data_IF_565093755846
#
_entry.id   IF_565093755846
#
_cell.length_a   1.000
_cell.length_b   1.000
_cell.length_c   1.000
_cell.angle_alpha   90.00
_cell.angle_beta   90.00
_cell.angle_gamma   90.00
#
_symmetry.space_group_name_H-M   'P 1'
#
loop_
_entity.id
_entity.type
_entity.pdbx_description
1 polymer ?
#
# COMPACT_ATOMS: atom_id res chain seq x y z
N UNK A 1 20.04 24.49 -22.61
CA UNK A 1 19.39 25.27 -23.22
C UNK A 1 17.90 24.97 -23.27
N UNK A 2 18.22 23.88 -23.97
CA UNK A 2 16.61 22.96 -24.44
C UNK A 2 15.53 22.71 -23.57
N UNK A 3 16.16 22.26 -21.96
CA UNK A 3 14.94 22.15 -20.94
C UNK A 3 14.51 23.85 -20.82
N UNK A 4 15.23 25.30 -20.69
CA UNK A 4 14.22 26.67 -20.67
C UNK A 4 13.15 26.78 -21.86
N UNK A 5 13.12 26.06 -23.09
CA UNK A 5 12.78 26.22 -24.56
C UNK A 5 11.36 25.63 -24.10
N UNK A 6 11.73 24.04 -23.79
CA UNK A 6 10.46 23.56 -23.46
C UNK A 6 9.52 23.93 -22.25
N UNK A 7 9.93 24.80 -20.90
CA UNK A 7 8.98 25.31 -20.16
C UNK A 7 8.52 26.57 -20.76
N UNK A 8 9.05 27.30 -21.83
CA UNK A 8 8.82 28.36 -21.95
C UNK A 8 7.53 27.83 -23.44
N UNK A 9 7.36 26.83 -23.79
CA UNK A 9 6.29 26.01 -24.73
C UNK A 9 5.20 25.88 -24.13
N UNK A 10 5.28 24.99 -22.63
CA UNK A 10 3.84 24.55 -21.54
C UNK A 10 3.24 26.22 -21.24
N UNK A 11 3.95 27.32 -21.42
CA UNK A 11 3.87 28.68 -20.59
C UNK A 11 3.09 29.11 -21.90
N UNK A 12 3.50 29.64 -23.06
CA UNK A 12 2.75 29.56 -24.26
C UNK A 12 1.21 28.88 -24.38
N UNK A 13 1.33 27.82 -23.75
CA UNK A 13 -0.09 27.21 -23.85
C UNK A 13 -0.72 27.60 -23.24
N UNK A 14 -0.79 28.40 -22.07
CA UNK A 14 -1.59 28.66 -20.89
C UNK A 14 -2.07 30.24 -21.49
N UNK A 15 -0.96 31.41 -22.09
CA UNK A 15 -1.08 32.05 -22.11
C UNK A 15 -2.41 32.40 -23.19
N UNK A 16 -2.94 31.62 -23.68
CA UNK A 16 -4.33 31.93 -24.70
C UNK A 16 -4.87 31.97 -24.10
N UNK A 17 -5.45 31.37 -23.24
CA UNK A 17 -7.06 30.76 -22.67
C UNK A 17 -6.91 32.10 -21.36
N UNK A 18 -5.79 32.54 -20.42
CA UNK A 18 -5.44 33.08 -19.82
C UNK A 18 -6.00 34.37 -20.58
N UNK A 19 -5.42 35.13 -21.57
CA UNK A 19 -5.62 36.21 -22.32
C UNK A 19 -7.32 36.38 -22.45
N UNK A 20 -7.43 35.32 -22.67
CA UNK A 20 -9.11 35.25 -22.82
C UNK A 20 -10.25 35.38 -21.94
N UNK A 21 -9.53 34.75 -20.72
CA UNK A 21 -10.66 34.90 -19.53
C UNK A 21 -10.26 36.54 -19.10
N UNK A 22 -9.07 37.26 -19.38
CA UNK A 22 -9.02 38.43 -18.92
C UNK A 22 -9.60 39.21 -19.87
N UNK A 23 -9.82 39.12 -20.93
CA UNK A 23 -10.79 39.41 -21.78
C UNK A 23 -11.84 40.00 -21.56
N UNK A 24 -12.52 38.46 -20.97
CA UNK A 24 -13.66 38.64 -20.57
C UNK A 24 -14.01 39.38 -19.21
N UNK A 25 -13.31 38.60 -18.18
CA UNK A 25 -13.46 39.91 -16.95
C UNK A 25 -13.55 41.29 -17.48
N UNK A 26 -12.85 41.89 -18.20
CA UNK A 26 -12.73 43.47 -18.93
C UNK A 26 -14.10 43.88 -19.17
N UNK A 27 -14.33 42.84 -20.25
CA UNK A 27 -15.61 43.22 -20.78
C UNK A 27 -16.97 42.96 -20.16
N UNK A 28 -16.77 42.31 -19.53
CA UNK A 28 -17.83 41.85 -18.45
C UNK A 28 -17.47 43.05 -16.80
N UNK A 29 -16.76 43.22 -16.55
CA UNK A 29 -16.62 44.62 -15.62
C UNK A 29 -17.08 46.04 -16.16
N UNK A 30 -16.75 46.22 -17.57
CA UNK A 30 -17.58 47.30 -18.55
C UNK A 30 -18.73 47.70 -18.31
N UNK A 31 -19.17 46.42 -18.71
CA UNK A 31 -20.72 46.12 -19.37
C UNK A 31 -21.70 45.88 -18.04
N UNK A 32 -21.25 45.82 -16.87
CA UNK A 32 -21.68 45.94 -15.16
C UNK A 32 -21.35 47.14 -15.16
N UNK A 33 -20.25 47.92 -15.27
CA UNK A 33 -20.64 49.25 -15.17
C UNK A 33 -21.51 50.29 -15.64
N UNK A 34 -21.04 50.06 -16.82
CA UNK A 34 -22.42 50.99 -17.98
C UNK A 34 -23.93 50.62 -16.85
N UNK A 35 -24.03 49.62 -16.71
CA UNK A 35 -25.54 49.04 -16.31
C UNK A 35 -25.62 49.42 -15.18
N UNK A 36 -24.86 49.88 -14.07
CA UNK A 36 -24.77 50.90 -12.88
C UNK A 36 -25.08 52.05 -13.20
N UNK A 37 -24.51 52.74 -13.82
CA UNK A 37 -24.43 54.35 -13.83
C UNK A 37 -25.45 54.32 -14.48
N UNK A 38 -26.16 53.52 -15.97
CA UNK A 38 -27.70 53.55 -16.03
C UNK A 38 -28.75 53.70 -15.09
N UNK A 39 -28.69 52.60 -14.15
CA UNK A 39 -29.54 52.32 -13.02
C UNK A 39 -29.34 53.81 -12.20
N UNK A 40 -27.79 54.07 -12.00
CA UNK A 40 -27.91 55.31 -10.78
C UNK A 40 -28.47 56.89 -11.40
N UNK A 41 -28.97 57.14 -13.18
CA UNK A 41 -29.20 58.06 -14.08
C UNK A 41 -30.73 58.43 -13.76
N UNK A 42 -31.31 56.62 -13.96
CA UNK A 42 -32.45 56.93 -13.96
C UNK A 42 -33.37 56.74 -12.64
N UNK A 43 -32.54 55.64 -11.54
CA UNK A 43 -33.38 55.85 -10.10
C UNK A 43 -33.05 56.50 -9.57
N UNK A 44 -33.75 56.79 -8.16
CA UNK A 44 -33.32 57.64 -7.53
C UNK A 44 -33.29 56.79 -6.21
N UNK A 45 -31.73 56.81 -6.31
CA UNK A 45 -30.98 55.79 -5.10
C UNK A 45 -30.72 55.69 -3.51
N UNK A 46 -31.37 54.76 -2.37
CA UNK A 46 -31.14 55.15 -1.13
C UNK A 46 -29.62 55.55 -0.96
N UNK A 47 -29.96 56.19 0.38
CA UNK A 47 -28.32 57.03 0.90
C UNK A 47 -27.12 55.68 1.43
N UNK A 48 -27.40 54.45 1.26
CA UNK A 48 -26.63 53.60 1.30
C UNK A 48 -25.37 53.69 -0.10
N UNK A 49 -26.31 53.90 -1.15
CA UNK A 49 -24.84 53.87 -2.08
C UNK A 49 -24.30 54.89 -1.93
N UNK A 50 -24.21 56.14 -1.62
CA UNK A 50 -23.18 57.41 -1.15
C UNK A 50 -22.19 56.42 -0.54
N UNK A 51 -22.56 55.79 0.13
CA UNK A 51 -21.08 55.60 0.92
C UNK A 51 -20.51 53.91 0.53
N UNK A 52 -21.25 53.44 0.31
CA UNK A 52 -20.43 52.27 -0.63
C UNK A 52 -19.79 52.69 -2.00
N UNK A 53 -20.20 53.56 -2.81
CA UNK A 53 -19.51 54.21 -3.99
C UNK A 53 -18.51 55.47 -3.85
N UNK A 54 -18.28 55.70 -2.45
CA UNK A 54 -17.61 57.15 -1.89
C UNK A 54 -17.89 58.06 -2.30
N UNK A 55 -19.01 58.55 -2.55
CA UNK A 55 -19.37 59.69 -3.27
C UNK A 55 -18.86 61.10 -2.80
N UNK A 56 -18.33 61.18 -1.57
CA UNK A 56 -17.84 62.41 -0.84
C UNK A 56 -16.51 62.39 -0.91
N UNK A 57 -15.93 61.61 -2.06
CA UNK A 57 -15.00 61.77 -3.04
C UNK A 57 -14.70 62.36 -3.87
N UNK A 58 -14.27 63.19 -4.67
CA UNK A 58 -13.86 63.35 -6.26
C UNK A 58 -13.62 62.04 -6.98
N UNK A 59 -14.11 62.40 -8.50
CA UNK A 59 -14.17 61.45 -9.08
C UNK A 59 -12.79 60.56 -9.50
N UNK A 60 -12.23 61.02 -9.67
CA UNK A 60 -10.18 60.93 -9.99
C UNK A 60 -10.18 59.69 -8.51
N UNK A 61 -10.43 60.22 -7.25
CA UNK A 61 -10.19 59.42 -5.97
C UNK A 61 -10.36 58.62 -5.84
N UNK A 62 -11.71 58.42 -6.33
CA UNK A 62 -12.96 57.11 -6.20
C UNK A 62 -11.78 55.71 -6.80
N UNK A 63 -11.42 56.42 -8.51
CA UNK A 63 -10.97 55.75 -9.34
C UNK A 63 -9.87 55.26 -8.80
N UNK A 64 -9.02 55.82 -7.74
CA UNK A 64 -8.12 55.25 -7.49
C UNK A 64 -7.84 54.51 -5.98
N UNK A 65 -8.80 54.90 -5.50
CA UNK A 65 -9.19 53.97 -4.31
C UNK A 65 -9.61 52.44 -4.90
N UNK A 66 -10.46 52.63 -5.90
CA UNK A 66 -11.02 51.06 -6.30
C UNK A 66 -9.67 50.01 -7.22
N UNK A 67 -8.89 50.85 -7.28
CA UNK A 67 -7.62 50.66 -8.58
C UNK A 67 -6.97 50.01 -7.53
N UNK A 68 -6.02 50.80 -6.18
CA UNK A 68 -5.43 50.34 -4.90
C UNK A 68 -6.07 49.04 -4.47
N UNK A 69 -7.18 48.75 -4.22
CA UNK A 69 -7.98 47.90 -3.31
C UNK A 69 -7.68 46.60 -4.45
N UNK A 70 -8.22 46.97 -5.77
CA UNK A 70 -8.19 45.54 -6.83
C UNK A 70 -6.76 44.91 -6.99
N UNK A 71 -5.78 46.12 -6.84
CA UNK A 71 -4.15 45.68 -6.96
C UNK A 71 -3.89 44.37 -5.87
N UNK A 72 -4.20 44.70 -4.69
CA UNK A 72 -3.72 44.29 -3.05
C UNK A 72 -4.49 42.80 -3.30
N UNK A 73 -6.17 42.83 -3.87
CA UNK A 73 -6.85 41.45 -3.43
C UNK A 73 -6.31 40.61 -4.61
N UNK A 74 -5.67 41.13 -6.08
CA UNK A 74 -5.24 40.61 -7.00
C UNK A 74 -3.89 39.93 -6.84
N UNK A 75 -3.07 40.80 -5.83
CA UNK A 75 -1.35 39.95 -5.71
C UNK A 75 -1.57 38.91 -4.19
N UNK A 76 -2.69 38.98 -3.04
CA UNK A 76 -2.73 38.17 -1.99
C UNK A 76 -3.42 36.46 -3.35
N UNK A 77 -4.44 37.00 -4.13
CA UNK A 77 -4.76 35.58 -4.77
C UNK A 77 -3.24 35.12 -5.77
N UNK A 78 -2.67 36.01 -5.77
CA UNK A 78 -1.24 34.97 -6.47
C UNK A 78 -0.59 34.75 -5.57
N UNK A 79 0.13 35.03 -4.47
CA UNK A 79 0.36 34.76 -3.36
C UNK A 79 -0.03 33.34 -2.89
N UNK A 80 -1.81 33.25 -2.47
CA UNK A 80 -2.13 32.19 -1.72
C UNK A 80 -2.08 31.06 -3.29
N UNK A 81 -2.14 31.38 -4.76
CA UNK A 81 -2.00 30.18 -5.13
C UNK A 81 -0.16 29.93 -5.32
N UNK A 82 0.50 30.51 -5.54
CA UNK A 82 1.90 30.57 -5.23
C UNK A 82 2.59 29.44 -4.22
N UNK A 83 1.85 29.71 -3.06
CA UNK A 83 1.59 28.45 -2.03
C UNK A 83 1.46 27.11 -2.36
N UNK A 84 0.33 27.03 -2.91
CA UNK A 84 -0.28 25.52 -3.56
C UNK A 84 0.53 25.23 -4.32
N UNK A 85 1.10 25.76 -5.22
CA UNK A 85 1.89 24.85 -6.22
C UNK A 85 3.51 24.54 -5.95
N UNK A 86 3.93 24.83 -5.00
CA UNK A 86 5.43 24.29 -4.37
C UNK A 86 5.11 22.42 -4.21
N UNK A 87 5.00 21.55 -4.92
CA UNK A 87 5.62 20.09 -5.09
C UNK A 87 7.03 19.99 -5.07
N UNK A 88 7.66 20.14 -3.73
CA UNK A 88 8.61 19.16 -3.94
C UNK A 88 8.98 18.33 -4.92
N UNK A 89 9.52 18.36 -5.95
CA UNK A 89 10.00 17.08 -6.63
C UNK A 89 11.50 17.28 -6.62
N UNK A 90 11.07 16.08 -5.12
CA UNK A 90 12.44 15.16 -4.70
C UNK A 90 12.79 13.97 -5.42
N UNK A 91 13.16 13.75 -6.91
CA UNK A 91 13.80 13.19 -7.42
C UNK A 91 15.21 13.32 -7.75
N UNK A 92 15.67 12.14 -6.54
CA UNK A 92 17.35 11.44 -6.68
C UNK A 92 17.66 11.39 -8.04
N UNK A 93 17.92 12.10 -8.83
CA UNK A 93 18.48 11.69 -10.12
C UNK A 93 19.31 10.64 -10.11
N UNK A 94 19.82 9.23 -10.16
CA UNK A 94 20.61 8.71 -10.19
C UNK A 94 21.90 8.83 -11.59
N UNK A 95 23.31 8.83 -11.29
CA UNK A 95 24.32 9.46 -11.70
C UNK A 95 24.83 8.30 -12.12
N UNK A 96 24.20 7.54 -13.50
CA UNK A 96 24.65 6.56 -14.05
C UNK A 96 24.55 6.88 -14.98
N UNK A 97 25.40 7.32 -16.11
CA UNK A 97 25.65 7.58 -17.41
C UNK A 97 24.43 7.27 -18.93
N UNK A 98 23.71 6.59 -18.42
CA UNK A 98 22.78 5.85 -19.47
C UNK A 98 21.26 6.78 -19.49
N UNK A 99 21.66 7.82 -21.38
CA UNK A 99 20.55 7.83 -21.56
C UNK A 99 19.35 6.80 -21.62
N UNK A 100 18.63 6.30 -21.13
CA UNK A 100 17.52 5.75 -21.03
C UNK A 100 16.29 6.15 -21.41
N UNK A 101 16.14 6.10 -22.68
CA UNK A 101 15.13 6.48 -24.43
C UNK A 101 13.83 5.48 -23.65
N UNK A 102 13.14 5.79 -22.12
CA UNK A 102 11.73 5.17 -21.79
C UNK A 102 11.01 5.64 -21.96
N UNK A 103 10.57 4.84 -23.52
CA UNK A 103 8.66 4.40 -23.76
C UNK A 103 7.98 4.25 -22.79
N UNK A 104 7.54 5.27 -21.50
CA UNK A 104 6.62 5.10 -20.49
C UNK A 104 5.41 4.99 -21.05
N UNK A 105 4.49 3.43 -21.22
CA UNK A 105 3.42 3.47 -21.44
C UNK A 105 2.83 4.26 -20.15
N UNK A 106 2.04 5.25 -19.97
CA UNK A 106 1.50 5.53 -18.48
C UNK A 106 0.36 4.51 -18.77
N UNK A 107 0.80 3.40 -17.58
CA UNK A 107 0.11 2.35 -17.37
C UNK A 107 -0.38 2.90 -16.48
N UNK A 108 -1.56 2.94 -16.17
CA UNK A 108 -2.33 3.31 -14.64
C UNK A 108 -1.96 2.12 -13.24
N UNK A 109 -2.13 2.77 -12.62
CA UNK A 109 -1.37 1.89 -11.41
C UNK A 109 -2.48 0.70 -11.52
N UNK A 110 -2.02 -0.73 -10.57
CA UNK A 110 -2.96 -1.61 -10.46
C UNK A 110 -4.07 -1.45 -9.78
N UNK A 111 -5.11 -1.65 -9.79
CA UNK A 111 -5.87 -2.65 -8.41
C UNK A 111 -5.02 -3.76 -7.71
N UNK A 112 -4.88 -3.52 -6.95
CA UNK A 112 -4.43 -4.72 -5.61
C UNK A 112 -4.67 -4.98 -4.66
N UNK A 113 -5.09 -6.01 -4.20
CA UNK A 113 -5.96 -6.94 -3.16
C UNK A 113 -4.26 -7.51 -2.11
N UNK A 114 -4.36 -7.02 -0.97
CA UNK A 114 -3.41 -7.95 -0.15
C UNK A 114 -4.63 -8.98 0.93
N UNK A 115 -4.40 -9.93 1.04
CA UNK A 115 -4.42 -10.73 2.71
C UNK A 115 -3.37 -11.17 2.95
N UNK A 116 -3.11 -9.82 4.45
CA UNK A 116 -2.49 -10.06 5.39
C UNK A 116 -3.01 -10.21 6.83
N UNK A 117 -2.24 -9.80 7.72
CA UNK A 117 -2.94 -9.72 9.00
C UNK A 117 -1.36 -9.14 10.59
N UNK A 118 -1.89 -8.38 11.04
CA UNK A 118 -1.37 -7.77 12.55
C UNK A 118 -0.79 -6.40 11.41
N UNK A 119 0.84 -6.65 11.93
CA UNK A 119 1.97 -5.24 11.05
C UNK A 119 1.86 -5.60 9.62
N UNK A 120 2.27 -7.00 9.21
CA UNK A 120 2.26 -7.17 7.90
C UNK A 120 1.62 -6.51 7.33
N UNK A 121 -0.07 -6.76 7.64
CA UNK A 121 -0.92 -5.98 6.86
C UNK A 121 -1.04 -4.28 7.13
N UNK A 122 -0.32 -3.77 7.99
CA UNK A 122 -0.44 -2.29 8.14
C UNK A 122 0.85 -1.65 6.98
N UNK A 123 2.22 -2.59 6.95
CA UNK A 123 3.15 -2.40 6.49
C UNK A 123 2.97 -2.28 4.86
N UNK A 124 1.63 -3.43 4.50
CA UNK A 124 1.27 -3.55 2.77
C UNK A 124 -0.03 -2.56 2.65
N UNK A 125 -0.72 -2.25 3.42
CA UNK A 125 -1.32 -0.38 3.58
C UNK A 125 -0.70 0.25 2.97
N UNK A 126 0.67 0.61 3.54
CA UNK A 126 1.60 1.95 2.52
C UNK A 126 1.36 1.87 1.16
N UNK A 127 1.28 0.47 0.69
CA UNK A 127 1.55 0.52 -0.45
C UNK A 127 0.46 0.92 -1.68
N UNK A 128 -0.36 1.82 -0.82
CA UNK A 128 -1.68 2.22 -1.73
C UNK A 128 -1.53 3.53 -2.13
N UNK A 129 -0.78 4.55 -1.72
CA UNK A 129 0.21 5.44 -2.66
C UNK A 129 0.88 5.14 -4.10
N UNK A 130 0.68 3.73 -4.09
CA UNK A 130 1.48 3.15 -5.82
C UNK A 130 -0.16 2.08 -6.28
N UNK A 131 -0.89 2.04 -5.91
CA UNK A 131 -1.98 1.26 -6.24
C UNK A 131 -3.13 2.42 -6.69
N UNK A 132 -3.86 2.30 -8.01
CA UNK A 132 -5.05 2.76 -8.26
C UNK A 132 -6.10 2.59 -6.85
N UNK A 133 -6.00 1.42 -6.39
CA UNK A 133 -7.12 1.01 -5.15
C UNK A 133 -6.27 -0.58 -4.69
N UNK A 134 -6.36 0.27 -2.76
CA UNK A 134 -5.74 -1.00 -2.64
C UNK A 134 -6.54 -1.72 -1.71
N UNK A 135 -7.12 -3.07 -1.69
CA UNK A 135 -8.15 -3.86 -0.74
C UNK A 135 -7.21 -4.60 0.18
N UNK A 136 -7.47 -4.34 1.45
CA UNK A 136 -6.42 -5.24 2.76
C UNK A 136 -8.11 -6.20 2.99
N UNK A 137 -8.27 -7.41 2.74
CA UNK A 137 -8.70 -8.43 2.71
C UNK A 137 -7.63 -8.96 4.75
N UNK A 138 -8.23 -8.61 5.65
CA UNK A 138 -8.38 -9.35 7.02
C UNK A 138 -8.24 -10.46 7.23
N UNK A 139 -7.13 -10.76 8.61
CA UNK A 139 -8.07 -12.32 8.62
C UNK A 139 -9.08 -12.65 9.25
N UNK A 140 -9.41 -13.94 9.20
CA UNK A 140 -11.11 -14.24 9.32
C UNK A 140 -11.41 -14.11 10.98
N UNK A 141 -10.30 -14.21 11.70
CA UNK A 141 -10.61 -14.21 12.96
C UNK A 141 -10.32 -12.50 13.50
N UNK A 142 -9.88 -11.96 12.74
CA UNK A 142 -9.23 -10.40 13.81
C UNK A 142 -10.59 -9.38 13.39
N UNK A 143 -10.84 -8.56 14.35
CA UNK A 143 -11.68 -7.37 14.33
C UNK A 143 -11.29 -6.38 13.26
N UNK A 144 -11.87 -5.97 12.28
CA UNK A 144 -11.20 -5.15 11.28
C UNK A 144 -11.01 -3.75 12.17
N UNK A 145 -11.88 -3.08 12.54
CA UNK A 145 -12.23 -2.17 13.60
C UNK A 145 -10.26 -1.33 14.40
N UNK A 146 -9.21 -2.64 14.46
CA UNK A 146 -7.89 -2.02 14.53
C UNK A 146 -7.47 -1.94 13.53
N UNK A 147 -7.40 -2.15 12.23
CA UNK A 147 -6.67 -1.88 11.05
C UNK A 147 -7.56 -0.20 10.42
N UNK A 148 -8.98 -0.25 10.46
CA UNK A 148 -9.52 1.19 10.42
C UNK A 148 -8.96 2.29 11.24
N UNK A 149 -9.19 2.14 12.72
CA UNK A 149 -8.29 2.91 13.70
C UNK A 149 -6.69 3.32 12.86
N UNK A 150 -5.37 2.65 12.83
CA UNK A 150 -4.87 2.81 12.42
C UNK A 150 -4.92 3.50 11.10
N UNK A 151 -5.86 3.26 10.13
CA UNK A 151 -5.71 4.28 8.77
C UNK A 151 -5.81 5.46 9.03
N UNK A 152 -6.53 5.83 10.03
CA UNK A 152 -6.41 7.21 10.90
C UNK A 152 -5.26 8.10 11.26
N UNK A 153 -4.47 7.54 11.89
CA UNK A 153 -2.98 7.64 12.07
C UNK A 153 -2.16 7.92 10.99
N UNK A 154 -1.92 6.96 10.49
CA UNK A 154 -0.87 6.70 9.44
C UNK A 154 -1.23 7.38 7.79
N UNK A 155 -2.48 7.65 7.78
CA UNK A 155 -2.94 8.49 6.45
C UNK A 155 -2.82 7.57 5.26
N UNK A 156 -3.40 6.78 5.32
CA UNK A 156 -2.95 5.72 4.06
C UNK A 156 -3.74 6.18 2.94
N UNK A 157 -3.26 6.31 1.72
CA UNK A 157 -4.19 6.71 0.62
C UNK A 157 -4.35 5.47 -0.07
N UNK A 158 -5.60 5.87 -1.02
CA UNK A 158 -6.38 4.78 -1.57
C UNK A 158 -6.68 3.16 -0.91
N UNK A 159 -6.46 2.71 0.13
CA UNK A 159 -6.83 2.05 1.04
C UNK A 159 -8.16 1.79 1.71
N UNK A 160 -8.10 0.76 1.47
CA UNK A 160 -9.93 -0.01 2.33
C UNK A 160 -9.77 -1.45 2.77
N UNK A 161 -10.05 -1.69 3.79
CA UNK A 161 -9.68 -2.53 4.76
C UNK A 161 -11.14 -3.39 5.11
N UNK A 162 -11.05 -4.91 4.52
CA UNK A 162 -12.41 -5.57 4.31
C UNK A 162 -12.47 -6.74 5.11
N UNK A 163 -13.52 -6.85 5.92
CA UNK A 163 -13.58 -8.21 6.84
C UNK A 163 -13.85 -9.71 5.33
N UNK A 164 -13.54 -10.66 5.16
CA UNK A 164 -14.22 -12.05 4.43
C UNK A 164 -15.21 -12.65 5.05
N UNK A 165 -15.88 -12.43 6.07
CA UNK A 165 -17.02 -12.34 6.83
C UNK A 165 -18.02 -11.68 7.39
N UNK A 166 -19.22 -11.78 7.25
CA UNK A 166 -19.72 -10.88 8.03
C UNK A 166 -19.27 -11.04 9.91
N UNK A 167 -18.92 -11.84 10.32
CA UNK A 167 -18.78 -12.17 11.61
C UNK A 167 -17.08 -12.39 12.06
N UNK A 168 -16.42 -12.59 13.01
CA UNK A 168 -15.20 -12.95 13.07
C UNK A 168 -15.21 -14.62 13.46
N UNK A 169 -14.18 -15.40 13.06
CA UNK A 169 -14.72 -17.07 13.26
C UNK A 169 -13.20 -16.87 13.67
N UNK A 170 -13.22 -18.22 14.83
CA UNK A 170 -12.18 -18.71 15.69
C UNK A 170 -11.56 -19.68 14.25
N UNK A 171 -10.09 -19.75 14.72
CA UNK A 171 -9.22 -20.91 13.78
C UNK A 171 -8.21 -21.31 14.65
N UNK A 172 -8.38 -22.66 14.67
CA UNK A 172 -7.51 -23.55 15.19
C UNK A 172 -6.16 -24.54 14.82
N UNK A 173 -5.39 -24.37 15.30
CA UNK A 173 -4.35 -25.38 14.61
C UNK A 173 -3.92 -26.61 15.09
N UNK A 174 -4.24 -27.38 14.55
CA UNK A 174 -3.41 -28.94 15.39
C UNK A 174 -2.24 -29.30 15.31
N UNK A 175 -1.20 -29.54 16.46
CA UNK A 175 0.01 -29.79 16.52
C UNK A 175 0.75 -31.58 16.24
N UNK A 176 1.16 -31.72 16.04
CA UNK A 176 1.82 -33.03 16.31
C UNK A 176 1.74 -33.31 17.52
N UNK A 177 1.79 -32.91 18.66
CA UNK A 177 1.27 -34.02 19.65
C UNK A 177 -0.12 -34.01 19.87
N UNK A 178 -1.07 -33.80 19.30
CA UNK A 178 -2.48 -33.37 19.08
C UNK A 178 -3.42 -32.39 19.57
N UNK A 179 -2.39 -31.41 20.36
CA UNK A 179 -2.59 -30.16 20.91
C UNK A 179 -3.51 -29.19 19.84
N UNK A 180 -4.56 -28.35 20.35
CA UNK A 180 -5.48 -27.79 19.24
C UNK A 180 -5.20 -26.08 19.59
N UNK A 181 -4.82 -24.90 18.96
CA UNK A 181 -4.59 -23.84 20.08
C UNK A 181 -5.30 -23.02 19.13
N UNK A 182 -5.44 -21.81 19.69
CA UNK A 182 -6.54 -20.90 18.39
C UNK A 182 -5.60 -19.48 18.43
N UNK A 183 -5.31 -19.43 16.94
CA UNK A 183 -4.36 -18.42 16.75
C UNK A 183 -4.51 -17.45 17.52
N UNK A 184 -6.04 -16.29 17.82
CA UNK A 184 -5.71 -15.92 18.48
C UNK A 184 -5.05 -15.53 19.76
N UNK A 185 -4.36 -16.02 19.87
CA UNK A 185 -3.60 -15.98 21.23
C UNK A 185 -2.08 -15.68 20.97
N UNK A 186 -1.60 -15.41 19.72
CA UNK A 186 -0.36 -15.34 19.54
C UNK A 186 0.48 -16.19 19.52
N UNK A 187 0.21 -17.53 18.94
CA UNK A 187 0.79 -18.84 19.40
C UNK A 187 2.06 -18.73 18.38
N UNK A 188 1.95 -18.29 17.45
CA UNK A 188 3.42 -18.03 16.24
C UNK A 188 4.44 -17.47 17.48
N UNK A 189 4.55 -17.03 18.40
CA UNK A 189 5.87 -16.59 19.84
C UNK A 189 5.96 -16.79 20.50
N UNK A 190 5.30 -17.94 20.87
CA UNK A 190 5.19 -18.51 22.02
C UNK A 190 6.65 -20.08 22.04
N UNK A 191 7.66 -19.66 22.05
CA UNK A 191 9.10 -20.31 22.14
C UNK A 191 8.85 -21.77 23.11
N UNK A 192 7.97 -22.04 23.49
CA UNK A 192 7.58 -23.37 24.20
C UNK A 192 6.90 -24.37 22.77
N UNK A 193 6.66 -24.10 22.15
CA UNK A 193 6.25 -24.51 20.65
C UNK A 193 7.40 -24.73 19.31
N UNK A 194 8.72 -24.28 20.12
CA UNK A 194 9.44 -23.93 18.71
C UNK A 194 9.91 -25.54 18.43
N UNK A 195 9.83 -26.44 19.03
CA UNK A 195 9.85 -27.72 19.07
C UNK A 195 8.59 -28.85 18.41
N UNK A 196 7.41 -28.03 17.69
CA UNK A 196 6.34 -28.38 17.55
C UNK A 196 6.12 -27.94 16.27
N UNK A 197 5.03 -29.23 15.57
CA UNK A 197 5.00 -28.47 14.13
C UNK A 197 3.37 -28.37 13.84
N UNK A 198 2.79 -27.36 13.30
CA UNK A 198 1.56 -27.67 13.12
C UNK A 198 0.91 -28.64 11.71
N UNK A 199 0.29 -28.92 11.73
CA UNK A 199 -0.22 -30.63 10.94
C UNK A 199 -1.26 -30.44 10.44
N UNK A 200 -2.26 -29.48 10.80
CA UNK A 200 -3.84 -29.13 10.51
C UNK A 200 -3.94 -27.69 10.60
N UNK A 201 -5.04 -27.07 10.11
CA UNK A 201 -5.43 -25.71 10.11
C UNK A 201 -7.18 -25.76 9.90
N UNK A 202 -7.60 -25.42 10.66
CA UNK A 202 -9.64 -25.44 10.72
C UNK A 202 -10.12 -24.13 10.99
N UNK A 203 -11.30 -23.41 10.50
CA UNK A 203 -12.39 -22.58 11.27
C UNK A 203 -12.99 -23.27 12.12
N UNK A 204 -13.23 -23.15 13.25
CA UNK A 204 -13.85 -24.33 14.23
C UNK A 204 -13.34 -23.87 15.61
N UNK A 205 -13.49 -24.30 16.54
CA UNK A 205 -13.54 -24.61 18.17
C UNK A 205 -12.76 -26.07 18.60
N UNK A 206 -12.66 -25.93 19.66
CA UNK A 206 -11.69 -26.83 20.42
C UNK A 206 -12.48 -28.38 20.50
N UNK A 207 -13.66 -27.94 20.11
CA UNK A 207 -14.69 -29.52 19.93
C UNK A 207 -13.86 -30.12 17.89
N UNK A 208 -13.63 -29.37 17.31
CA UNK A 208 -13.52 -29.52 16.00
C UNK A 208 -13.90 -27.93 15.04
N UNK A 209 -13.63 -28.74 13.52
CA UNK A 209 -14.36 -28.09 12.33
C UNK A 209 -15.26 -27.65 12.50
N UNK A 210 -15.91 -26.51 11.65
CA UNK A 210 -17.20 -25.68 11.68
C UNK A 210 -17.95 -26.49 10.47
N UNK A 211 -18.63 -27.76 10.74
CA UNK A 211 -19.55 -27.71 9.41
C UNK A 211 -20.27 -27.10 8.43
N UNK A 212 -20.40 -25.84 9.14
CA UNK A 212 -21.78 -24.95 8.34
C UNK A 212 -20.46 -24.19 7.33
N UNK A 213 -20.91 -23.69 6.08
CA UNK A 213 -20.12 -22.95 4.89
C UNK A 213 -20.90 -21.74 5.44
N UNK A 214 -19.34 -21.12 5.53
CA UNK A 214 -19.32 -19.11 5.81
C UNK A 214 -19.59 -18.24 4.87
N UNK A 215 -20.15 -17.53 5.13
CA UNK A 215 -20.88 -16.97 4.35
C UNK A 215 -19.04 -15.60 3.83
N UNK A 216 -19.24 -15.58 2.63
CA UNK A 216 -17.70 -14.40 2.26
C UNK A 216 -18.70 -13.00 1.87
N UNK A 217 -18.15 -11.96 2.66
CA UNK A 217 -18.52 -10.61 1.94
C UNK A 217 -18.49 -10.67 0.54
N UNK A 218 -19.40 -9.63 -0.21
CA UNK A 218 -19.45 -9.33 -1.67
C UNK A 218 -18.78 -8.44 -1.67
N UNK A 219 -17.90 -7.82 -0.95
CA UNK A 219 -16.98 -6.76 -1.01
C UNK A 219 -15.39 -7.23 -1.02
N UNK A 220 -15.16 -8.07 -0.63
CA UNK A 220 -14.29 -9.30 -0.79
C UNK A 220 -13.95 -9.67 -1.79
N UNK A 221 -15.21 -10.49 -2.53
CA UNK A 221 -15.13 -11.16 -3.76
C UNK A 221 -15.09 -10.27 -5.06
N UNK A 222 -15.55 -8.87 -4.67
CA UNK A 222 -15.81 -8.32 -5.85
C UNK A 222 -13.87 -7.33 -6.12
N UNK A 223 -13.68 -7.41 -4.70
CA UNK A 223 -11.90 -6.92 -4.91
C UNK A 223 -11.31 -7.94 -5.56
N UNK A 224 -11.25 -8.71 -5.61
CA UNK A 224 -10.18 -9.55 -5.67
C UNK A 224 -10.62 -10.34 -7.34
N UNK A 225 -12.36 -10.42 -8.07
CA UNK A 225 -12.31 -10.21 -9.18
C UNK A 225 -11.90 -9.35 -9.85
N UNK A 226 -11.60 -7.99 -9.39
CA UNK A 226 -11.65 -6.81 -10.64
C UNK A 226 -9.85 -6.39 -9.83
N UNK A 227 -9.42 -7.50 -9.43
CA UNK A 227 -8.05 -7.09 -8.87
C UNK A 227 -6.95 -7.15 -10.19
N UNK A 228 -5.53 -6.39 -10.54
CA UNK A 228 -4.79 -6.65 -11.22
C UNK A 228 -3.56 -7.45 -10.57
N UNK A 229 -3.43 -7.17 -9.28
CA UNK A 229 -2.45 -8.33 -8.57
C UNK A 229 -2.83 -8.54 -7.27
N UNK A 230 -2.84 -10.10 -6.78
CA UNK A 230 -3.08 -10.74 -5.51
C UNK A 230 -1.97 -10.71 -4.35
N UNK A 231 -1.71 -10.38 -3.69
CA UNK A 231 -0.68 -9.76 -2.78
C UNK A 231 -1.42 -11.21 -1.34
N UNK A 232 -0.34 -11.99 -0.79
CA UNK A 232 -0.31 -12.71 0.29
C UNK A 232 0.53 -12.29 1.14
N UNK A 233 0.16 -12.08 2.19
CA UNK A 233 1.45 -11.07 3.37
C UNK A 233 1.88 -9.87 3.25
N UNK A 234 3.15 -9.79 3.84
CA UNK A 234 4.30 -10.56 4.30
C UNK A 234 3.28 -10.51 5.73
N UNK A 235 3.25 -11.42 6.78
CA UNK A 235 2.87 -12.06 7.88
C UNK A 235 2.47 -13.32 8.09
N UNK A 236 2.85 -13.74 9.46
CA UNK A 236 2.20 -15.37 9.91
C UNK A 236 1.51 -15.74 8.97
N UNK A 237 1.95 -17.65 8.00
CA UNK A 237 1.71 -18.44 7.12
C UNK A 237 0.58 -18.24 8.09
N UNK A 238 0.10 -19.07 9.16
CA UNK A 238 -0.77 -19.95 9.67
C UNK A 238 -1.60 -18.66 10.48
N UNK A 239 -1.45 -17.57 11.18
CA UNK A 239 -2.33 -16.99 11.80
C UNK A 239 -2.64 -15.61 10.95
N UNK A 240 -2.26 -15.17 9.70
CA UNK A 240 -2.74 -13.88 8.71
C UNK A 240 -2.93 -14.28 7.16
N UNK A 241 -2.59 -15.52 6.71
CA UNK A 241 -2.62 -15.84 4.94
C UNK A 241 -3.58 -17.12 5.61
N UNK A 242 -3.05 -18.48 5.21
CA UNK A 242 -3.79 -19.49 5.83
C UNK A 242 -5.24 -19.94 6.16
N UNK A 243 -6.00 -19.17 7.14
CA UNK A 243 -6.95 -18.81 7.38
C UNK A 243 -7.83 -18.22 6.42
N UNK A 244 -7.81 -17.12 5.50
CA UNK A 244 -8.58 -16.52 4.39
C UNK A 244 -8.77 -17.86 3.40
N UNK A 245 -7.78 -18.44 3.22
CA UNK A 245 -7.86 -19.77 2.04
C UNK A 245 -8.81 -21.09 2.74
N UNK A 246 -9.14 -20.91 3.60
CA UNK A 246 -10.17 -21.97 4.43
C UNK A 246 -11.47 -21.48 3.99
N UNK A 247 -11.62 -20.47 3.79
CA UNK A 247 -13.28 -20.20 2.99
C UNK A 247 -13.07 -20.49 1.40
N UNK A 248 -14.08 -21.58 1.51
CA UNK A 248 -14.72 -22.00 -0.22
C UNK A 248 -14.62 -20.95 -1.09
N UNK A 249 -15.30 -20.18 -0.87
CA UNK A 249 -15.81 -19.35 -1.76
C UNK A 249 -14.48 -18.04 -2.37
N UNK A 250 -13.80 -17.86 -0.93
CA UNK A 250 -12.84 -16.62 -1.04
C UNK A 250 -11.59 -17.40 -2.17
N UNK A 251 -11.57 -18.62 -1.73
CA UNK A 251 -10.70 -19.41 -2.45
C UNK A 251 -11.10 -20.02 -4.20
N UNK A 252 -12.02 -20.18 -4.32
CA UNK A 252 -12.01 -20.09 -5.85
C UNK A 252 -12.43 -19.19 -6.31
N UNK A 253 -13.18 -17.51 -5.50
CA UNK A 253 -12.71 -16.54 -6.49
C UNK A 253 -11.61 -16.42 -6.70
N UNK A 254 -10.45 -16.01 -6.32
CA UNK A 254 -8.97 -16.21 -6.21
C UNK A 254 -8.35 -17.35 -7.31
N UNK A 255 -8.59 -18.48 -7.30
CA UNK A 255 -8.12 -19.21 -8.27
C UNK A 255 -8.70 -18.80 -9.81
N UNK A 256 -9.97 -18.76 -9.69
CA UNK A 256 -10.41 -17.72 -11.01
C UNK A 256 -9.82 -16.71 -11.46
N UNK A 257 -9.61 -15.76 -10.63
CA UNK A 257 -9.02 -14.39 -10.79
C UNK A 257 -7.95 -14.34 -11.46
N UNK A 258 -7.80 -13.63 -12.56
CA UNK A 258 -6.90 -13.49 -13.58
C UNK A 258 -5.43 -12.49 -13.56
N UNK A 259 -6.02 -12.00 -12.09
CA UNK A 259 -4.78 -11.08 -11.25
C UNK A 259 -3.33 -12.02 -11.21
N UNK A 260 -2.32 -11.63 -11.16
CA UNK A 260 -1.03 -11.59 -10.74
C UNK A 260 -0.99 -11.81 -9.15
N UNK A 261 -0.97 -13.71 -8.88
CA UNK A 261 -0.71 -13.88 -7.42
C UNK A 261 0.89 -13.69 -6.44
N UNK A 262 1.02 -12.96 -5.93
CA UNK A 262 2.00 -13.00 -5.32
C UNK A 262 2.28 -13.18 -3.99
N UNK A 263 3.11 -13.98 -3.43
CA UNK A 263 3.55 -14.28 -1.67
C UNK A 263 4.73 -13.74 -1.42
N UNK A 264 4.74 -12.59 -0.49
CA UNK A 264 5.67 -12.18 0.27
C UNK A 264 6.38 -13.61 1.37
N UNK A 265 6.78 -13.88 1.05
CA UNK A 265 7.77 -14.89 2.36
C UNK A 265 8.22 -14.38 3.43
N UNK A 266 7.86 -14.74 4.62
CA UNK A 266 8.36 -14.29 5.78
C UNK A 266 9.70 -14.46 5.59
N UNK A 267 10.05 -13.37 6.79
CA UNK A 267 12.03 -13.59 7.06
C UNK A 267 12.67 -14.33 7.73
N UNK A 268 11.43 -14.82 9.01
CA UNK A 268 12.01 -15.63 10.00
C UNK A 268 11.06 -16.75 9.96
N UNK A 269 11.35 -17.84 10.37
CA UNK A 269 10.28 -18.78 10.64
C UNK A 269 9.71 -18.71 12.27
N UNK A 270 8.49 -19.28 12.38
CA UNK A 270 7.29 -19.45 13.73
C UNK A 270 7.58 -20.51 14.36
N UNK A 271 8.17 -20.03 15.62
CA UNK A 271 7.97 -21.50 16.36
C UNK A 271 6.66 -22.08 16.53
N UNK A 272 6.77 -23.41 16.71
CA UNK A 272 5.58 -24.55 16.19
C UNK A 272 4.63 -24.53 15.27
N UNK A 273 4.64 -23.13 14.00
CA UNK A 273 4.01 -22.96 13.07
C UNK A 273 4.93 -23.63 11.61
N UNK A 274 6.31 -22.65 11.69
CA UNK A 274 6.75 -23.06 10.54
C UNK A 274 7.95 -23.13 11.15
N UNK A 275 7.97 -23.95 12.08
CA UNK A 275 9.96 -24.34 12.40
C UNK A 275 10.34 -24.96 11.42
N UNK A 276 11.31 -24.78 10.91
CA UNK A 276 12.61 -25.63 9.73
C UNK A 276 12.03 -25.22 8.48
N UNK A 277 10.93 -24.71 7.79
CA UNK A 277 10.68 -24.22 6.95
C UNK A 277 11.18 -23.55 5.85
N UNK A 278 11.65 -24.06 4.64
CA UNK A 278 11.95 -23.77 3.89
C UNK A 278 10.88 -22.69 3.16
N UNK A 279 11.73 -21.90 1.85
CA UNK A 279 10.59 -21.25 0.91
C UNK A 279 9.28 -22.09 0.11
N UNK A 280 9.87 -23.47 -0.21
CA UNK A 280 9.20 -24.41 -0.54
C UNK A 280 7.94 -25.16 0.29
N UNK A 281 8.17 -24.92 1.53
CA UNK A 281 7.51 -25.53 2.39
C UNK A 281 6.21 -24.78 3.06
N UNK A 282 6.62 -23.19 2.61
CA UNK A 282 5.43 -22.40 2.40
C UNK A 282 4.63 -22.26 1.16
N UNK A 283 5.47 -22.46 0.57
CA UNK A 283 4.41 -22.65 -0.75
C UNK A 283 3.48 -23.59 -0.74
N UNK A 284 4.39 -24.93 -0.67
CA UNK A 284 3.30 -26.05 -0.35
C UNK A 284 2.26 -26.26 0.58
N UNK A 285 2.17 -25.16 1.80
CA UNK A 285 1.25 -24.92 2.48
C UNK A 285 -0.10 -24.23 1.78
N UNK A 286 0.69 -23.03 1.03
CA UNK A 286 0.00 -22.24 0.73
C UNK A 286 -1.41 -23.36 -0.87
N UNK A 287 -0.55 -24.04 -1.08
CA UNK A 287 -1.12 -24.61 -2.40
C UNK A 287 -1.91 -25.68 -1.38
N UNK A 288 -1.54 -26.63 -0.87
CA UNK A 288 -2.43 -27.74 -0.25
C UNK A 288 -3.87 -26.88 0.40
N UNK A 289 -3.62 -26.02 1.21
CA UNK A 289 -5.46 -25.23 1.54
C UNK A 289 -5.30 -24.44 0.52
N UNK A 290 -4.95 -23.73 -0.27
CA UNK A 290 -5.70 -22.56 -1.68
C UNK A 290 -5.81 -23.31 -2.49
N UNK A 291 -4.96 -24.86 -3.03
CA UNK A 291 -5.34 -25.47 -4.32
C UNK A 291 -4.81 -24.60 -5.52
N UNK A 292 -4.04 -23.34 -5.00
CA UNK A 292 -3.03 -23.01 -6.25
C UNK A 292 -1.93 -22.58 -6.16
N UNK A 293 -0.82 -23.21 -6.52
CA UNK A 293 0.52 -21.87 -6.32
C UNK A 293 0.34 -20.49 -6.83
N UNK A 294 1.05 -19.46 -5.74
CA UNK A 294 1.50 -18.32 -6.09
C UNK A 294 2.39 -17.76 -7.78
N UNK A 295 2.00 -17.09 -8.31
CA UNK A 295 2.77 -17.17 -9.50
C UNK A 295 3.94 -16.68 -9.38
N UNK A 296 4.19 -15.62 -8.23
CA UNK A 296 5.61 -15.28 -7.73
C UNK A 296 5.50 -15.51 -6.32
N UNK A 297 6.88 -15.52 -6.03
CA UNK A 297 7.16 -15.27 -4.55
C UNK A 297 8.58 -14.68 -4.15
N UNK A 298 8.65 -13.91 -3.43
CA UNK A 298 9.35 -12.82 -3.10
C UNK A 298 9.85 -13.25 -1.98
N UNK A 299 11.31 -13.61 -1.68
CA UNK A 299 12.15 -13.57 -0.98
C UNK A 299 13.32 -12.58 -0.58
N UNK A 300 13.34 -12.19 0.52
CA UNK A 300 14.38 -11.21 1.08
C UNK A 300 15.72 -12.45 1.35
N UNK A 301 16.88 -11.81 0.24
CA UNK A 301 18.17 -12.40 0.34
C UNK A 301 19.13 -11.59 0.83
N UNK A 302 18.67 -10.38 1.38
CA UNK A 302 19.76 -9.53 2.11
C UNK A 302 20.39 -10.74 3.32
N UNK A 303 21.48 -10.55 3.43
CA UNK A 303 22.33 -10.56 4.72
C UNK A 303 22.24 -10.21 6.06
N UNK A 304 21.57 -11.30 6.98
CA UNK A 304 20.74 -10.46 8.48
C UNK A 304 22.00 -10.39 9.59
N UNK A 305 22.49 -9.42 10.25
CA UNK A 305 23.42 -9.23 10.93
C UNK A 305 23.58 -9.65 11.98
N UNK A 306 24.60 -10.75 12.49
CA UNK A 306 24.93 -11.80 13.32
C UNK A 306 24.04 -11.32 14.58
N UNK A 307 24.10 -10.27 15.07
CA UNK A 307 23.35 -10.26 16.30
C UNK A 307 22.10 -9.93 16.54
N UNK A 308 21.30 -9.65 15.58
CA UNK A 308 19.81 -9.61 15.10
C UNK A 308 19.61 -11.32 15.10
N UNK A 309 20.15 -12.11 14.20
CA UNK A 309 20.19 -13.46 14.32
C UNK A 309 20.25 -14.39 15.40
N UNK A 310 20.99 -13.77 16.45
CA UNK A 310 21.05 -14.56 17.77
C UNK A 310 20.23 -14.51 18.50
N UNK A 311 19.33 -12.44 18.39
CA UNK A 311 18.17 -12.57 18.91
C UNK A 311 17.25 -13.38 18.96
N UNK A 312 16.90 -13.49 17.24
CA UNK A 312 15.77 -14.56 16.68
C UNK A 312 15.89 -15.49 17.52
N UNK A 313 17.14 -16.28 16.87
CA UNK A 313 18.08 -17.68 17.48
C UNK A 313 17.53 -17.74 18.98
N UNK A 314 17.81 -17.21 19.54
CA UNK A 314 17.55 -17.51 21.47
C UNK A 314 15.88 -17.66 21.29
N UNK A 315 15.08 -17.35 20.26
CA UNK A 315 13.68 -17.83 20.26
C UNK A 315 12.87 -18.31 19.48
N UNK A 316 14.05 -19.62 19.56
CA UNK A 316 14.28 -20.59 18.20
C UNK A 316 13.41 -20.34 16.85
N UNK A 317 13.85 -19.23 16.15
CA UNK A 317 13.47 -18.48 15.19
C UNK A 317 14.47 -18.75 14.05
N UNK A 318 14.75 -18.85 12.80
CA UNK A 318 15.71 -19.05 12.29
C UNK A 318 15.23 -18.17 10.67
N UNK A 319 16.19 -17.59 9.90
CA UNK A 319 15.99 -17.02 8.64
C UNK A 319 15.13 -17.92 7.32
N UNK A 320 14.37 -17.42 6.86
CA UNK A 320 14.08 -18.35 5.76
C UNK A 320 14.57 -17.59 3.84
N UNK A 321 15.34 -18.46 3.67
CA UNK A 321 16.64 -18.16 2.70
C UNK A 321 15.63 -19.61 1.64
N UNK A 322 16.12 -19.46 0.46
CA UNK A 322 16.33 -20.48 -1.16
C UNK A 322 17.27 -21.50 -0.13
N UNK A 323 16.58 -22.83 -0.02
CA UNK A 323 17.87 -23.82 0.15
C UNK A 323 18.69 -24.34 -1.19
N UNK A 324 20.01 -24.40 -0.91
CA UNK A 324 20.58 -25.10 -2.17
C UNK A 324 19.79 -26.47 -3.24
N UNK A 325 19.06 -27.18 -2.73
CA UNK A 325 18.53 -28.05 -3.53
C UNK A 325 17.21 -27.30 -3.93
N UNK A 326 16.31 -26.46 -3.61
CA UNK A 326 15.41 -25.23 -4.72
C UNK A 326 16.17 -24.85 -5.67
N UNK A 327 17.43 -24.90 -5.50
CA UNK A 327 17.96 -23.20 -6.59
C UNK A 327 18.58 -24.69 -7.54
N UNK A 328 18.93 -26.70 -7.21
CA UNK A 328 18.97 -27.28 -8.12
C UNK A 328 18.28 -27.79 -8.79
N UNK A 329 16.74 -28.08 -7.97
CA UNK A 329 15.16 -28.48 -8.64
C UNK A 329 14.97 -27.70 -9.94
N UNK A 330 15.18 -26.63 -10.08
CA UNK A 330 15.03 -25.44 -11.22
C UNK A 330 15.25 -25.66 -12.23
N UNK A 331 16.39 -26.00 -12.86
CA UNK A 331 17.08 -25.63 -13.77
C UNK A 331 17.04 -26.44 -15.05
N UNK A 332 15.96 -26.78 -14.90
CA UNK A 332 15.80 -27.95 -15.91
C UNK A 332 14.74 -27.33 -17.30
N UNK A 333 14.70 -25.87 -17.54
CA UNK A 333 13.76 -25.39 -18.90
C UNK A 333 14.85 -24.85 -19.40
N UNK A 334 15.65 -25.13 -20.45
CA UNK A 334 16.71 -24.31 -21.43
C UNK A 334 16.14 -24.52 -22.64
N UNK A 335 15.36 -23.01 -22.93
CA UNK A 335 15.28 -23.28 -24.56
C UNK A 335 15.30 -21.54 -24.26
N UNK A 336 16.30 -20.57 -25.32
CA UNK A 336 17.09 -19.83 -25.84
C UNK A 336 17.56 -18.72 -24.72
N UNK A 337 18.74 -18.33 -25.73
CA UNK A 337 19.17 -17.74 -25.82
C UNK A 337 18.59 -15.98 -24.73
N UNK A 338 18.79 -16.07 -23.53
CA UNK A 338 19.23 -15.21 -22.76
C UNK A 338 18.93 -15.50 -21.33
N UNK A 339 19.77 -16.26 -20.51
CA UNK A 339 19.31 -16.96 -19.29
C UNK A 339 19.74 -15.91 -18.02
N UNK A 340 18.28 -15.44 -18.13
CA UNK A 340 17.88 -15.03 -16.57
C UNK A 340 17.36 -16.25 -16.38
N UNK A 341 17.62 -16.90 -14.77
CA UNK A 341 17.96 -17.75 -14.19
C UNK A 341 16.60 -18.35 -13.35
N UNK A 342 15.49 -18.13 -13.98
CA UNK A 342 13.86 -18.09 -13.24
C UNK A 342 14.10 -19.24 -12.05
N UNK A 343 14.75 -18.96 -10.95
CA UNK A 343 14.74 -19.60 -9.73
C UNK A 343 12.48 -20.32 -9.57
N UNK A 344 12.18 -21.79 -9.89
CA UNK A 344 10.77 -22.11 -9.29
C UNK A 344 11.01 -23.40 -8.50
N UNK A 345 9.99 -22.76 -7.81
CA UNK A 345 9.58 -23.90 -6.23
C UNK A 345 8.39 -24.25 -6.49
N UNK A 346 7.76 -25.11 -6.39
CA UNK A 346 6.47 -25.58 -6.33
C UNK A 346 5.46 -25.16 -7.17
N UNK A 347 6.36 -24.68 -8.69
CA UNK A 347 5.11 -24.21 -9.76
C UNK A 347 5.52 -22.72 -9.46
N UNK A 348 5.88 -21.79 -8.60
CA UNK A 348 6.04 -20.61 -8.06
C UNK A 348 7.13 -20.23 -8.87
N UNK A 349 7.35 -18.88 -9.54
CA UNK A 349 8.71 -18.22 -9.90
C UNK A 349 8.94 -17.00 -8.53
N UNK A 350 10.43 -17.71 -8.14
CA UNK A 350 11.01 -16.90 -6.91
C UNK A 350 11.59 -16.09 -7.36
N UNK A 351 11.61 -14.77 -6.29
CA UNK A 351 12.12 -13.04 -6.94
C UNK A 351 12.82 -13.05 -5.56
N UNK A 352 14.47 -12.84 -5.72
CA UNK A 352 15.36 -12.71 -4.51
C UNK A 352 15.39 -11.04 -4.58
N UNK A 353 15.65 -10.43 -3.44
CA UNK A 353 15.93 -9.17 -3.46
C UNK A 353 15.59 -8.63 -1.65
N UNK A 354 16.36 -7.25 -1.61
CA UNK A 354 16.33 -6.77 -0.21
C UNK A 354 15.13 -6.65 0.09
N UNK A 355 14.22 -7.12 1.14
CA UNK A 355 13.17 -6.56 1.31
C UNK A 355 12.85 -5.80 2.40
N UNK A 356 13.73 -5.84 3.00
CA UNK A 356 14.14 -5.97 5.03
C UNK A 356 14.73 -4.64 5.54
N UNK A 357 14.23 -4.17 6.32
CA UNK A 357 15.06 -3.26 6.94
C UNK A 357 15.15 -3.26 8.27
N UNK A 358 16.58 -3.56 9.22
CA UNK A 358 16.10 -3.49 10.49
C UNK A 358 16.17 -1.89 11.41
N UNK A 359 15.42 -2.53 12.30
CA UNK A 359 14.33 -1.13 12.59
C UNK A 359 14.79 -1.23 14.38
N UNK A 360 15.41 -0.48 14.90
CA UNK A 360 15.76 0.31 16.47
C UNK A 360 14.34 -0.21 17.31
N UNK A 361 14.02 -0.84 18.17
CA UNK A 361 13.10 -0.22 18.94
C UNK A 361 13.34 -0.48 20.51
N UNK A 362 12.58 0.51 20.75
CA UNK A 362 12.73 0.50 22.54
C UNK A 362 12.08 -0.87 23.09
N UNK A 363 12.27 -1.54 23.55
CA UNK A 363 10.98 -2.34 24.38
C UNK A 363 11.44 -2.10 25.89
N UNK A 364 10.27 -1.71 26.77
CA UNK A 364 10.06 -1.98 27.83
C UNK A 364 9.97 -2.69 27.97
N UNK A 365 10.36 -3.73 29.12
CA UNK A 365 9.21 -4.97 30.00
C UNK A 365 8.78 -4.39 30.88
N UNK A 366 7.38 -5.04 30.61
CA UNK A 366 6.30 -4.69 32.05
C UNK A 366 7.09 -5.65 32.72
N UNK A 367 7.50 -6.87 32.83
CA UNK A 367 7.94 -7.06 34.17
C UNK A 367 9.12 -6.56 34.64
N UNK A 368 9.66 -5.98 34.06
CA UNK A 368 10.85 -5.22 34.85
C UNK A 368 10.92 -3.47 34.49
N UNK A 369 9.66 -3.20 35.02
CA UNK A 369 9.42 -1.69 34.80
C UNK A 369 10.60 -0.72 35.30
N UNK A 370 11.50 -0.27 34.05
CA UNK A 370 12.44 0.70 34.21
C UNK A 370 13.95 0.21 33.67
N UNK A 371 13.82 -1.03 32.97
CA UNK A 371 14.88 -1.87 32.10
C UNK A 371 14.25 -1.52 30.64
N UNK A 372 14.59 -0.58 30.22
CA UNK A 372 14.90 -0.39 28.41
C UNK A 372 15.57 -1.15 27.43
N UNK A 373 15.62 -2.25 26.72
CA UNK A 373 15.95 -2.87 26.08
C UNK A 373 16.09 -2.32 24.51
N UNK A 374 16.96 -1.66 24.16
CA UNK A 374 17.10 -1.41 22.60
C UNK A 374 17.05 -2.43 21.87
N UNK A 375 16.19 -3.66 21.05
CA UNK A 375 15.99 -4.43 20.35
C UNK A 375 16.22 -3.84 19.05
N UNK A 376 17.13 -4.24 18.23
CA UNK A 376 16.90 -4.72 16.83
C UNK A 376 16.00 -5.84 16.28
N UNK A 377 14.70 -4.97 15.56
CA UNK A 377 13.86 -6.05 15.08
C UNK A 377 14.00 -6.08 13.61
N UNK A 378 13.88 -6.97 12.97
CA UNK A 378 13.82 -7.02 11.44
C UNK A 378 12.52 -7.18 10.82
N UNK A 379 11.76 -6.02 10.18
CA UNK A 379 10.63 -6.40 9.62
C UNK A 379 11.00 -5.92 7.67
N UNK A 380 9.76 -6.27 7.01
CA UNK A 380 9.75 -6.17 6.23
C UNK A 380 9.53 -4.63 5.48
N UNK A 381 10.65 -3.95 4.40
CA UNK A 381 10.67 -2.42 4.57
C UNK A 381 9.77 -2.01 3.23
N UNK A 382 8.82 -1.32 3.59
CA UNK A 382 7.51 -1.00 2.79
C UNK A 382 7.84 -0.27 1.23
N UNK A 383 8.85 0.32 0.91
CA UNK A 383 8.76 1.43 -0.10
C UNK A 383 9.86 0.30 -1.15
N UNK A 384 10.61 -0.91 -0.31
CA UNK A 384 11.51 -2.17 -0.76
C UNK A 384 10.35 -3.17 -1.61
N UNK A 385 9.34 -3.15 -0.85
CA UNK A 385 8.37 -4.46 -0.99
C UNK A 385 7.41 -3.95 -2.04
N UNK A 386 6.62 -2.42 -1.86
CA UNK A 386 6.48 -1.15 -3.41
C UNK A 386 6.92 -1.54 -4.45
N UNK A 387 8.25 -1.36 -4.79
CA UNK A 387 8.97 -1.75 -5.83
C UNK A 387 9.03 -3.03 -6.37
N UNK A 388 9.58 -3.89 -5.56
CA UNK A 388 9.68 -5.54 -6.06
C UNK A 388 8.03 -5.94 -6.53
N UNK A 389 7.35 -5.19 -5.98
CA UNK A 389 6.04 -5.60 -6.44
C UNK A 389 4.92 -5.28 -7.70
N UNK A 390 5.62 -3.84 -7.97
CA UNK A 390 5.29 -3.36 -9.10
C UNK A 390 6.25 -3.84 -10.29
N UNK A 391 7.41 -4.20 -9.72
CA UNK A 391 8.69 -4.59 -10.88
C UNK A 391 7.67 -6.00 -11.62
N UNK A 392 7.38 -6.81 -10.68
CA UNK A 392 7.30 -8.20 -10.71
C UNK A 392 6.08 -7.79 -11.60
N UNK A 393 4.78 -7.38 -11.41
CA UNK A 393 3.84 -7.03 -11.94
C UNK A 393 3.76 -6.57 -13.44
N UNK A 394 5.26 -5.62 -13.69
CA UNK A 394 5.30 -4.85 -14.75
C UNK A 394 6.11 -6.38 -15.62
N UNK A 395 6.47 -6.51 -15.61
CA UNK A 395 7.26 -8.29 -16.10
C UNK A 395 6.35 -9.10 -16.51
N UNK A 396 5.28 -9.14 -15.92
CA UNK A 396 4.31 -9.68 -16.45
C UNK A 396 2.95 -9.64 -17.68
N UNK A 397 3.45 -8.38 -17.75
CA UNK A 397 2.41 -8.02 -18.47
C UNK A 397 2.69 -8.09 -20.28
#
# INVERSE_FOLDING_TARGET
MQRVVQRLGALRRLLRPLTLTFIGIVLLSLGVAYFVIFVYRTMPMPPVFTLLTLQFLPLWMRGVVFAVLGLLTLAIGIWHLSAVAVIPLNAQVDTSGELVLAYQRDTAPPRMVVISGGAGLLITASLGHAARRLTCITPVQDPVEYYYRASSLFNFENVIFVVPTPEPHEVMVELDDGQRLNVKHNIAHDERLAQRHAVNIYIGDETGPCNLTLPVTQVALDAIASADVIVFGPGSLYESILPNLLLPELREAIRRSKACKMYICSLMTEPGMTTGFSVADHVRQIVRVGGFPPDYVLVNAQRIDAEVRQVYAAAGQTPVFLTPEEYEETVVSTTDRVTTHDVIVEGAKVIEGDLATAVVQLTASLDHPGESRTVRVLRHDPEKLTTAILEVWRRGR
#
